data_IF_928638795731
#
_entry.id   IF_928638795731
#
_cell.length_a   1.000
_cell.length_b   1.000
_cell.length_c   1.000
_cell.angle_alpha   90.00
_cell.angle_beta   90.00
_cell.angle_gamma   90.00
#
_symmetry.space_group_name_H-M   'P 1'
#
loop_
_entity.id
_entity.type
_entity.pdbx_description
1 polymer ?
#
# COMPACT_ATOMS: atom_id res chain seq x y z
N UNK A 1 -19.14 -17.17 -3.92
CA UNK A 1 -18.94 -16.16 -5.19
C UNK A 1 -19.68 -16.27 -6.54
N UNK A 2 -20.29 -17.44 -6.30
CA UNK A 2 -21.38 -17.59 -7.80
C UNK A 2 -22.17 -16.12 -7.86
N UNK A 3 -22.14 -15.85 -9.41
CA UNK A 3 -23.10 -14.57 -9.78
C UNK A 3 -22.79 -13.56 -9.38
N UNK A 4 -21.43 -13.61 -8.72
CA UNK A 4 -21.34 -12.01 -8.29
C UNK A 4 -20.36 -11.36 -9.41
N UNK A 5 -20.83 -9.80 -9.35
CA UNK A 5 -20.14 -8.81 -10.86
C UNK A 5 -18.92 -7.97 -9.83
N UNK A 6 -18.95 -7.99 -8.65
CA UNK A 6 -17.67 -7.39 -8.02
C UNK A 6 -17.36 -8.63 -6.59
N UNK A 7 -16.41 -8.71 -6.45
CA UNK A 7 -15.28 -9.37 -5.16
C UNK A 7 -14.21 -8.28 -4.97
N UNK A 8 -14.66 -7.87 -3.54
CA UNK A 8 -13.41 -7.30 -2.59
C UNK A 8 -12.82 -8.17 -1.72
N UNK A 9 -11.48 -7.89 -1.32
CA UNK A 9 -10.58 -8.82 -1.13
C UNK A 9 -10.13 -7.56 0.04
N UNK A 10 -10.45 -7.52 1.52
CA UNK A 10 -10.09 -6.79 2.37
C UNK A 10 -9.32 -7.91 3.85
N UNK A 11 -8.93 -8.65 3.04
CA UNK A 11 -8.36 -10.03 4.44
C UNK A 11 -7.09 -10.01 4.75
N UNK A 12 -6.52 -10.50 5.76
CA UNK A 12 -5.26 -10.67 6.65
C UNK A 12 -5.01 -11.64 6.38
N UNK A 13 -3.88 -12.66 5.96
CA UNK A 13 -3.50 -13.65 6.53
C UNK A 13 -2.23 -13.46 7.24
N UNK A 14 -2.70 -14.50 8.31
CA UNK A 14 -2.14 -14.49 9.72
C UNK A 14 -2.80 -13.33 11.00
N UNK A 15 -3.46 -12.29 10.19
CA UNK A 15 -4.25 -11.16 11.30
C UNK A 15 -3.60 -10.58 12.08
N UNK A 16 -3.89 -9.85 12.97
CA UNK A 16 -3.16 -8.97 13.91
C UNK A 16 -1.65 -9.76 14.56
N UNK A 17 -1.69 -11.20 14.72
CA UNK A 17 -0.71 -11.64 15.44
C UNK A 17 0.63 -11.71 14.31
N UNK A 18 -0.05 -12.12 13.29
CA UNK A 18 1.12 -12.38 12.42
C UNK A 18 1.77 -10.69 11.88
N UNK A 19 0.70 -10.00 12.30
CA UNK A 19 1.52 -8.58 11.69
C UNK A 19 2.24 -7.70 12.84
N UNK A 20 1.95 -8.62 14.51
CA UNK A 20 2.58 -8.04 15.07
C UNK A 20 4.43 -8.61 15.36
N UNK A 21 4.80 -9.68 14.87
CA UNK A 21 5.81 -10.53 14.27
C UNK A 21 6.69 -9.65 12.80
N UNK A 22 5.62 -9.18 11.63
CA UNK A 22 6.23 -8.30 10.74
C UNK A 22 6.57 -7.16 11.43
N UNK A 23 6.19 -6.36 12.26
CA UNK A 23 6.91 -5.32 12.86
C UNK A 23 7.91 -5.93 13.78
N UNK A 24 7.93 -6.46 15.01
CA UNK A 24 8.73 -6.86 15.92
C UNK A 24 9.70 -7.51 15.45
N UNK A 25 9.77 -8.53 14.44
CA UNK A 25 11.18 -8.82 14.09
C UNK A 25 12.07 -8.25 13.90
N UNK A 26 11.62 -7.39 12.86
CA UNK A 26 12.77 -6.18 11.83
C UNK A 26 13.54 -5.37 12.92
N UNK A 27 12.64 -4.80 14.23
CA UNK A 27 12.79 -3.85 14.92
C UNK A 27 13.86 -4.57 16.04
N UNK A 28 13.67 -5.79 16.65
CA UNK A 28 14.68 -6.52 17.48
C UNK A 28 16.06 -6.93 17.14
N UNK A 29 16.29 -6.32 15.71
CA UNK A 29 17.63 -6.50 14.80
C UNK A 29 17.90 -4.73 14.24
N UNK A 30 17.29 -3.75 15.00
CA UNK A 30 17.42 -3.00 14.31
C UNK A 30 17.21 -2.30 13.05
N UNK A 31 15.84 -2.55 12.13
CA UNK A 31 15.68 -2.29 11.23
C UNK A 31 14.02 -2.11 11.09
N UNK A 32 13.57 -1.29 10.36
CA UNK A 32 12.13 -0.46 10.40
C UNK A 32 11.08 -1.91 10.62
N UNK A 33 10.04 -1.84 11.13
CA UNK A 33 9.02 -2.83 11.23
C UNK A 33 7.79 -2.33 10.86
N UNK A 34 7.28 -2.29 9.68
CA UNK A 34 6.36 -2.30 9.28
C UNK A 34 5.85 -2.98 8.30
N UNK A 35 4.45 -3.05 8.44
CA UNK A 35 3.34 -3.48 7.75
C UNK A 35 2.95 -3.90 6.36
N UNK A 36 3.76 -3.06 5.87
CA UNK A 36 3.21 -2.93 4.10
C UNK A 36 4.92 -2.44 3.56
N UNK A 37 5.92 -2.20 4.66
CA UNK A 37 7.31 -1.39 4.09
C UNK A 37 8.34 -2.85 4.63
N UNK A 38 9.44 -2.86 3.99
CA UNK A 38 10.33 -3.43 4.22
C UNK A 38 9.95 -5.05 4.80
N UNK A 39 11.35 -5.75 5.59
CA UNK A 39 10.85 -7.04 5.48
C UNK A 39 9.36 -7.39 6.26
N UNK A 40 8.61 -6.57 6.97
CA UNK A 40 7.36 -6.64 7.59
C UNK A 40 6.33 -6.95 6.05
N UNK A 41 6.39 -5.62 5.28
CA UNK A 41 5.53 -5.74 4.32
C UNK A 41 6.31 -6.91 2.92
N UNK A 42 7.22 -7.41 3.05
CA UNK A 42 7.32 -8.93 2.25
C UNK A 42 6.65 -9.95 2.61
N UNK A 43 7.17 -10.22 3.90
CA UNK A 43 6.34 -11.69 4.78
C UNK A 43 4.91 -11.32 4.66
N UNK A 44 4.38 -9.90 4.43
CA UNK A 44 3.05 -10.26 4.51
C UNK A 44 2.33 -9.83 2.63
N UNK A 45 2.87 -10.06 2.24
CA UNK A 45 3.17 -10.48 0.61
C UNK A 45 3.15 -11.68 0.57
N UNK A 46 4.26 -12.30 1.12
CA UNK A 46 4.74 -13.98 0.91
C UNK A 46 3.50 -14.71 1.57
N UNK A 47 2.66 -14.17 2.30
CA UNK A 47 1.48 -14.63 2.88
C UNK A 47 0.31 -14.48 2.23
N UNK A 48 0.57 -13.77 1.53
CA UNK A 48 -0.62 -12.77 0.88
C UNK A 48 -1.51 -13.01 -0.58
N UNK A 49 -0.50 -12.94 -1.35
CA UNK A 49 -0.16 -13.47 -2.76
C UNK A 49 -0.69 -14.53 -3.36
N UNK A 50 -0.46 -16.03 -2.45
CA UNK A 50 -1.30 -16.99 -2.88
C UNK A 50 -2.65 -17.29 -2.46
N UNK A 51 -3.23 -16.84 -1.46
CA UNK A 51 -4.22 -16.77 -0.76
C UNK A 51 -5.10 -15.85 -2.30
N UNK A 52 -4.65 -14.74 -2.77
CA UNK A 52 -5.32 -13.85 -3.62
C UNK A 52 -5.25 -14.67 -5.18
N UNK A 53 -4.55 -15.49 -5.39
CA UNK A 53 -4.42 -16.70 -6.61
C UNK A 53 -5.33 -17.35 -6.64
N UNK A 54 -5.77 -18.38 -5.48
CA UNK A 54 -6.82 -19.18 -5.10
C UNK A 54 -8.32 -18.05 -5.34
N UNK A 55 -8.25 -16.97 -4.52
CA UNK A 55 -9.39 -16.03 -4.87
C UNK A 55 -9.64 -15.98 -6.19
N UNK A 56 -9.10 -15.78 -7.20
CA UNK A 56 -8.80 -15.32 -8.38
C UNK A 56 -9.36 -16.29 -9.03
N UNK A 57 -8.31 -17.60 -8.91
CA UNK A 57 -9.16 -19.16 -9.53
C UNK A 57 -10.97 -19.28 -9.68
N UNK A 58 -10.94 -18.88 -7.99
CA UNK A 58 -12.18 -19.12 -7.80
C UNK A 58 -13.43 -17.88 -8.32
N UNK A 59 -13.21 -17.02 -8.57
CA UNK A 59 -13.48 -16.04 -9.85
C UNK A 59 -13.51 -16.23 -10.82
N UNK A 60 -12.43 -16.82 -11.81
CA UNK A 60 -12.11 -17.37 -13.07
C UNK A 60 -13.47 -18.82 -13.43
N UNK A 61 -13.41 -19.67 -12.38
CA UNK A 61 -14.45 -20.96 -12.23
C UNK A 61 -16.07 -19.77 -12.15
N UNK A 62 -16.31 -19.13 -10.81
CA UNK A 62 -17.81 -19.09 -9.91
C UNK A 62 -17.80 -17.84 -10.80
N UNK A 63 -17.31 -16.49 -10.96
CA UNK A 63 -17.81 -15.33 -11.35
C UNK A 63 -16.96 -14.52 -12.70
N UNK A 64 -17.02 -15.24 -13.14
CA UNK A 64 -15.76 -15.00 -14.49
C UNK A 64 -15.60 -13.02 -15.08
N UNK A 65 -17.17 -12.67 -15.65
CA UNK A 65 -17.27 -11.27 -15.36
C UNK A 65 -16.77 -10.70 -14.10
N UNK A 66 -16.12 -10.59 -13.41
CA UNK A 66 -16.57 -10.27 -11.47
C UNK A 66 -15.22 -9.37 -12.26
N UNK A 67 -15.28 -8.22 -11.47
CA UNK A 67 -14.51 -7.05 -10.85
C UNK A 67 -14.03 -7.87 -9.81
N UNK A 68 -12.39 -7.92 -9.66
CA UNK A 68 -11.72 -7.55 -8.07
C UNK A 68 -11.29 -6.42 -7.72
N UNK A 69 -11.91 -5.88 -6.76
CA UNK A 69 -11.11 -4.52 -5.85
C UNK A 69 -10.32 -4.91 -4.69
N UNK A 70 -9.39 -4.89 -4.55
CA UNK A 70 -8.37 -5.59 -3.99
C UNK A 70 -8.05 -4.38 -2.98
N UNK A 71 -8.37 -4.79 -1.90
CA UNK A 71 -7.38 -3.59 -0.44
C UNK A 71 -6.37 -4.31 0.36
N UNK A 72 -6.44 -5.70 0.15
CA UNK A 72 -5.22 -6.72 0.87
C UNK A 72 -4.13 -6.02 0.44
N UNK A 73 -3.67 -5.51 1.56
CA UNK A 73 -2.35 -4.97 1.71
C UNK A 73 -1.56 -6.29 1.61
N UNK A 74 -0.20 -5.99 0.44
CA UNK A 74 0.58 -4.78 0.23
C UNK A 74 0.05 -4.68 -1.13
N UNK A 75 -0.88 -3.40 -1.99
CA UNK A 75 -1.78 -3.87 -2.52
C UNK A 75 -0.73 -3.60 -3.84
N UNK A 76 0.02 -2.58 -3.97
CA UNK A 76 1.02 -2.22 -4.95
C UNK A 76 1.68 -3.67 -5.66
N UNK A 77 2.46 -4.34 -4.71
CA UNK A 77 3.29 -5.96 -4.73
C UNK A 77 2.15 -6.70 -5.28
N UNK A 78 0.26 -6.93 -4.72
CA UNK A 78 -0.05 -8.02 -5.07
C UNK A 78 -1.12 -7.63 -6.26
N UNK A 79 -1.11 -6.25 -6.70
CA UNK A 79 -1.46 -6.30 -7.73
C UNK A 79 -0.25 -6.38 -9.18
N UNK A 80 0.73 -6.40 -8.93
CA UNK A 80 1.82 -6.49 -9.49
C UNK A 80 1.90 -7.96 -10.02
N UNK A 81 1.61 -8.51 -8.67
CA UNK A 81 1.46 -10.30 -8.86
C UNK A 81 0.59 -10.86 -9.84
N UNK A 82 -0.83 -10.63 -9.50
CA UNK A 82 -1.53 -10.75 -10.25
C UNK A 82 -1.68 -10.61 -11.47
N UNK A 83 -1.05 -9.26 -11.88
CA UNK A 83 -0.97 -9.09 -13.95
C UNK A 83 0.39 -9.57 -14.12
N UNK A 84 1.87 -10.07 -13.41
CA UNK A 84 2.93 -10.50 -13.51
C UNK A 84 2.73 -12.39 -14.34
N UNK A 85 1.97 -12.46 -12.88
CA UNK A 85 1.95 -14.55 -13.20
C UNK A 85 0.64 -15.16 -13.32
N UNK A 86 -0.19 -14.09 -13.26
CA UNK A 86 -1.66 -14.90 -13.92
C UNK A 86 -2.09 -14.17 -15.26
N UNK A 87 -3.28 -14.62 -16.00
CA UNK A 87 -4.00 -14.39 -16.67
C UNK A 87 -5.18 -13.11 -16.28
N UNK A 88 -5.32 -12.79 -15.13
CA UNK A 88 -6.37 -12.28 -15.47
C UNK A 88 -6.27 -10.71 -15.26
N UNK A 89 -7.15 -10.51 -15.87
CA UNK A 89 -7.30 -8.83 -16.10
C UNK A 89 -8.04 -7.87 -15.30
N UNK A 90 -9.46 -8.49 -14.60
CA UNK A 90 -10.11 -7.67 -14.00
C UNK A 90 -9.90 -7.45 -12.84
N UNK A 91 -8.86 -6.99 -12.37
CA UNK A 91 -8.33 -6.71 -10.73
C UNK A 91 -7.77 -5.15 -11.05
N UNK A 92 -8.43 -4.18 -9.63
CA UNK A 92 -8.05 -3.06 -9.72
C UNK A 92 -7.59 -3.11 -7.81
N UNK A 93 -6.12 -2.81 -7.34
CA UNK A 93 -5.71 -2.50 -6.50
C UNK A 93 -6.25 -1.08 -6.15
N UNK A 94 -6.53 -1.00 -4.54
CA UNK A 94 -7.33 0.59 -3.98
C UNK A 94 -6.27 0.39 -3.03
N UNK A 95 -5.99 2.03 -2.55
CA UNK A 95 -5.34 2.22 -1.63
C UNK A 95 -6.38 3.40 -0.78
N UNK A 96 -6.19 3.84 0.38
CA UNK A 96 -6.97 5.35 1.05
C UNK A 96 -5.83 6.56 1.09
N UNK A 97 -4.28 6.40 0.98
CA UNK A 97 -3.34 7.42 0.85
C UNK A 97 -4.13 8.29 -0.17
N UNK A 98 -4.05 8.46 -1.19
CA UNK A 98 -4.83 9.08 -2.54
C UNK A 98 -5.97 10.03 -2.20
N UNK A 99 -6.99 9.47 -1.57
CA UNK A 99 -8.30 9.99 -1.12
C UNK A 99 -7.68 10.77 0.01
N UNK A 100 -7.07 10.46 1.18
CA UNK A 100 -6.67 11.03 2.59
C UNK A 100 -6.02 12.51 1.76
N UNK A 101 -5.09 12.39 0.76
CA UNK A 101 -4.59 13.16 -0.16
C UNK A 101 -5.72 14.16 -0.78
N UNK A 102 -6.00 13.80 -1.51
CA UNK A 102 -7.59 14.45 -1.80
C UNK A 102 -8.03 15.53 -0.60
N UNK A 103 -8.89 14.57 0.51
CA UNK A 103 -9.38 15.49 0.97
C UNK A 103 -8.83 16.18 1.96
N UNK A 104 -7.10 16.64 2.02
CA UNK A 104 -6.36 17.47 3.07
C UNK A 104 -6.34 18.40 1.93
N UNK A 105 -6.31 18.30 0.50
CA UNK A 105 -6.06 19.76 -0.92
C UNK A 105 -7.35 20.58 -0.26
N UNK A 106 -8.72 19.23 -0.81
CA UNK A 106 -10.22 20.41 -0.50
C UNK A 106 -10.11 21.38 1.00
N UNK A 107 -9.54 20.68 1.86
CA UNK A 107 -9.61 21.48 2.93
C UNK A 107 -8.67 22.54 3.17
N UNK A 108 -7.32 22.11 2.05
CA UNK A 108 -6.58 23.57 2.76
C UNK A 108 -6.65 24.68 1.77
N UNK A 109 -7.08 23.90 0.66
CA UNK A 109 -7.46 25.32 -0.55
C UNK A 109 -8.76 26.01 -0.49
N UNK A 110 -9.77 25.82 0.32
CA UNK A 110 -10.93 26.28 0.85
C UNK A 110 -11.68 25.98 0.12
N UNK A 111 -11.87 24.45 -0.93
CA UNK A 111 -12.52 24.15 -2.20
C UNK A 111 -14.14 23.79 -1.29
N UNK A 112 -14.69 24.37 -2.08
CA UNK A 112 -16.19 24.09 -1.58
C UNK A 112 -16.91 22.68 -2.74
N UNK A 113 -17.88 22.27 -2.20
CA UNK A 113 -18.53 21.04 -3.12
C UNK A 113 -18.68 21.38 -4.72
N UNK A 114 -19.15 22.47 -5.12
CA UNK A 114 -19.20 23.13 -6.52
C UNK A 114 -18.18 22.46 -7.47
N UNK A 115 -16.61 22.94 -6.67
CA UNK A 115 -15.46 23.38 -7.10
C UNK A 115 -14.58 21.60 -7.73
N UNK A 116 -14.60 21.32 -8.97
CA UNK A 116 -13.87 20.53 -9.57
C UNK A 116 -12.39 20.42 -9.42
N UNK A 117 -11.59 19.24 -8.71
CA UNK A 117 -10.54 18.61 -8.17
C UNK A 117 -9.69 17.55 -9.21
N UNK A 118 -9.04 17.97 -9.82
CA UNK A 118 -8.01 17.19 -10.75
C UNK A 118 -6.94 16.78 -9.93
N UNK A 119 -6.11 15.77 -9.70
CA UNK A 119 -4.80 15.86 -8.73
C UNK A 119 -3.69 14.46 -10.16
N UNK A 120 -3.00 15.29 -9.95
CA UNK A 120 -1.89 14.62 -11.18
C UNK A 120 -0.82 13.65 -9.81
N UNK A 121 -1.50 12.80 -9.70
CA UNK A 121 -0.88 11.63 -8.98
C UNK A 121 -0.16 10.53 -9.54
N UNK A 122 1.33 9.93 -9.11
CA UNK A 122 1.71 8.72 -10.19
C UNK A 122 2.87 8.39 -8.61
N UNK A 123 3.52 7.28 -8.79
CA UNK A 123 4.09 6.39 -8.38
C UNK A 123 3.79 4.39 -8.17
N UNK A 124 3.87 4.23 -7.00
CA UNK A 124 3.48 3.38 -6.84
C UNK A 124 2.87 2.58 -5.85
N UNK A 125 2.18 1.92 -5.06
CA UNK A 125 1.31 2.01 -3.67
C UNK A 125 1.50 2.26 -2.72
N UNK A 126 2.11 3.40 -1.91
CA UNK A 126 2.29 3.64 -0.73
C UNK A 126 3.26 4.37 -1.10
N UNK A 127 3.90 4.75 -2.70
CA UNK A 127 5.24 5.42 -3.04
C UNK A 127 4.57 6.13 -4.21
N UNK A 128 3.50 7.16 -3.70
CA UNK A 128 2.97 8.19 -4.58
C UNK A 128 3.30 10.00 -4.43
N UNK A 129 3.57 10.34 -5.65
CA UNK A 129 3.50 11.85 -5.58
C UNK A 129 2.68 12.80 -5.99
N UNK A 130 2.45 13.32 -5.59
CA UNK A 130 1.83 14.45 -6.34
C UNK A 130 2.49 15.98 -7.58
N UNK A 131 2.16 15.46 -8.21
CA UNK A 131 2.96 16.74 -9.22
C UNK A 131 2.00 18.11 -9.87
N UNK A 132 0.77 18.13 -9.37
CA UNK A 132 0.05 19.17 -9.99
C UNK A 132 -1.59 18.87 -9.24
N UNK A 133 -1.87 19.99 -8.91
CA UNK A 133 -3.81 19.87 -8.57
C UNK A 133 -4.08 21.04 -9.17
N UNK A 134 -5.22 20.76 -10.30
CA UNK A 134 -6.54 21.47 -10.87
C UNK A 134 -7.44 21.72 -10.16
N UNK A 135 -7.75 22.87 -10.27
CA UNK A 135 -8.80 23.26 -8.91
C UNK A 135 -9.57 24.33 -10.34
N UNK A 136 -11.05 23.59 -10.65
CA UNK A 136 -11.50 24.27 -11.93
C UNK A 136 -10.95 24.51 -13.11
N UNK A 137 -10.15 23.61 -13.40
CA UNK A 137 -9.26 23.11 -14.49
C UNK A 137 -8.31 24.32 -14.19
N UNK A 138 -7.75 25.02 -13.25
CA UNK A 138 -6.56 25.85 -13.24
C UNK A 138 -5.41 24.65 -11.96
N UNK A 139 -4.17 25.24 -12.51
CA UNK A 139 -2.96 24.65 -11.45
C UNK A 139 -3.11 25.45 -10.47
N UNK A 140 -3.26 24.86 -9.03
CA UNK A 140 -3.05 25.06 -7.63
C UNK A 140 -2.25 24.87 -7.02
N UNK A 141 -1.20 24.12 -7.62
CA UNK A 141 -0.07 23.26 -7.10
C UNK A 141 0.78 24.37 -6.33
N UNK A 142 1.19 25.25 -6.97
CA UNK A 142 1.91 26.33 -6.43
C UNK A 142 2.11 26.47 -5.33
N UNK A 143 0.48 27.34 -4.99
CA UNK A 143 -0.01 27.10 -3.81
C UNK A 143 -0.06 26.26 -2.86
N UNK A 144 -0.33 25.15 -2.84
CA UNK A 144 -0.76 24.19 -2.11
C UNK A 144 1.32 23.84 -1.61
N UNK A 145 2.02 24.36 -2.53
CA UNK A 145 3.56 23.55 -2.21
C UNK A 145 3.95 24.97 -1.20
N UNK A 146 3.62 25.83 -1.68
CA UNK A 146 4.31 26.92 -0.58
C UNK A 146 3.70 26.55 0.87
N UNK A 147 2.73 26.52 1.13
CA UNK A 147 1.81 26.27 2.00
C UNK A 147 2.48 25.07 2.88
N UNK A 148 2.40 23.70 2.08
CA UNK A 148 3.00 22.74 3.12
C UNK A 148 4.42 22.99 3.02
N UNK A 149 5.42 23.37 2.07
CA UNK A 149 7.09 24.01 2.41
C UNK A 149 6.72 24.28 3.47
N UNK A 150 6.09 25.67 3.78
CA UNK A 150 6.41 26.50 5.10
C UNK A 150 6.08 26.39 6.14
N UNK A 151 5.64 24.78 5.81
CA UNK A 151 4.51 24.38 7.76
C UNK A 151 3.23 25.08 7.81
N UNK A 152 2.59 25.99 6.77
CA UNK A 152 1.29 26.96 7.11
C UNK A 152 0.25 25.97 6.96
N UNK A 153 0.07 25.11 6.14
CA UNK A 153 -0.40 23.55 5.42
C UNK A 153 -0.25 22.94 6.00
N UNK A 154 -0.74 21.95 7.33
CA UNK A 154 -0.07 20.54 8.16
C UNK A 154 -1.25 19.39 7.24
N UNK A 155 -1.57 18.48 6.63
CA UNK A 155 -1.91 17.17 6.39
C UNK A 155 -2.07 16.50 7.83
N UNK A 156 -3.48 16.47 8.25
CA UNK A 156 -3.14 14.86 9.42
C UNK A 156 -3.18 13.91 9.08
N UNK A 157 -1.85 13.05 9.42
CA UNK A 157 -1.49 11.68 8.97
C UNK A 157 -2.15 10.84 9.45
N UNK A 158 -1.92 9.92 8.76
CA UNK A 158 -2.26 8.69 8.37
C UNK A 158 -1.61 7.32 9.81
N UNK A 159 -3.07 7.21 10.83
CA UNK A 159 -2.78 6.30 12.49
C UNK A 159 -2.22 5.41 12.02
N UNK A 160 -1.47 4.42 11.00
CA UNK A 160 -0.43 3.68 10.55
C UNK A 160 1.51 4.17 10.27
N UNK A 161 0.95 5.62 10.56
CA UNK A 161 2.55 6.18 10.37
C UNK A 161 2.85 7.01 11.46
N UNK A 162 3.81 7.41 11.74
CA UNK A 162 4.44 8.44 12.77
C UNK A 162 3.77 10.00 11.80
N UNK A 163 3.42 10.77 11.91
CA UNK A 163 3.29 12.17 11.46
C UNK A 163 4.70 12.62 11.61
N UNK A 164 5.53 13.22 10.57
CA UNK A 164 6.68 14.21 10.79
C UNK A 164 6.73 15.02 9.31
N UNK A 165 6.78 16.31 9.27
CA UNK A 165 6.90 16.76 8.51
C UNK A 165 8.28 16.92 7.63
N UNK A 166 8.01 16.77 6.45
CA UNK A 166 9.16 16.62 5.45
C UNK A 166 10.00 18.56 5.50
N UNK A 167 11.40 18.38 5.69
CA UNK A 167 11.84 19.86 5.01
C UNK A 167 11.35 20.74 4.06
N UNK A 168 11.40 21.66 4.50
CA UNK A 168 10.81 22.89 3.40
C UNK A 168 11.62 22.42 2.23
N UNK A 169 13.33 22.65 2.41
CA UNK A 169 14.05 22.41 1.48
C UNK A 169 13.91 21.32 0.74
N UNK A 170 13.39 19.83 0.69
CA UNK A 170 13.23 19.21 0.64
C UNK A 170 12.11 19.25 -0.58
N UNK A 171 10.71 19.63 0.28
CA UNK A 171 9.92 19.68 -0.85
C UNK A 171 9.86 20.68 -1.97
N UNK A 172 10.83 22.23 -1.41
CA UNK A 172 11.17 22.94 -2.96
C UNK A 172 11.82 22.34 -3.47
N UNK A 173 12.47 21.92 -3.37
CA UNK A 173 13.77 21.09 -4.55
C UNK A 173 12.84 19.75 -5.20
N UNK A 174 12.64 19.23 -4.38
CA UNK A 174 11.37 18.23 -4.97
C UNK A 174 10.68 18.85 -6.48
N UNK A 175 10.14 19.88 -5.52
CA UNK A 175 8.74 20.24 -6.29
C UNK A 175 7.69 19.20 -6.89
N UNK A 176 7.37 18.08 -6.18
CA UNK A 176 6.35 17.10 -5.69
C UNK A 176 6.14 17.16 -4.59
N UNK A 177 4.50 16.80 -3.97
CA UNK A 177 4.14 16.44 -3.04
C UNK A 177 4.27 14.72 -2.40
N UNK A 178 4.76 14.32 -1.78
CA UNK A 178 5.00 13.01 -1.51
C UNK A 178 4.48 12.54 -0.46
N UNK A 179 3.93 11.30 -0.91
CA UNK A 179 2.58 10.92 0.43
C UNK A 179 3.65 10.49 1.68
N UNK A 180 2.75 10.29 3.03
CA UNK A 180 3.55 10.15 4.34
C UNK A 180 4.21 8.65 4.03
N UNK A 181 4.15 7.69 3.72
CA UNK A 181 4.93 6.47 3.67
C UNK A 181 6.26 7.00 3.25
N UNK A 182 6.29 8.08 2.42
CA UNK A 182 7.45 8.27 2.14
C UNK A 182 8.67 8.99 3.11
N UNK A 183 8.00 8.82 4.43
CA UNK A 183 8.99 9.24 5.27
C UNK A 183 9.42 8.23 5.93
N UNK A 184 8.98 6.44 5.43
CA UNK A 184 10.18 5.78 5.57
C UNK A 184 11.94 5.64 5.21
N UNK A 185 11.49 6.26 3.72
CA UNK A 185 12.51 6.53 2.70
C UNK A 185 13.13 7.92 2.75
N UNK A 186 12.50 9.09 2.85
CA UNK A 186 13.45 10.40 3.21
C UNK A 186 14.22 10.28 4.62
N UNK A 187 13.23 9.89 5.65
CA UNK A 187 13.12 9.70 7.03
C UNK A 187 13.54 9.10 7.30
N UNK A 188 14.66 7.80 6.94
CA UNK A 188 14.40 6.29 7.27
C UNK A 188 15.03 6.31 8.99
N UNK A 189 16.18 6.93 9.61
CA UNK A 189 16.78 7.38 10.97
C UNK A 189 15.96 8.18 11.57
N UNK A 190 15.01 8.50 11.81
CA UNK A 190 14.00 9.71 12.80
C UNK A 190 12.50 8.44 12.15
N UNK A 191 12.83 7.37 11.54
CA UNK A 191 11.47 6.58 11.80
C UNK A 191 11.75 5.61 12.30
N UNK A 192 12.87 4.79 12.46
CA UNK A 192 13.70 3.92 13.13
C UNK A 192 13.77 4.32 14.33
N UNK A 193 14.13 5.22 14.77
CA UNK A 193 14.06 5.59 16.51
C UNK A 193 13.39 5.92 17.13
N UNK A 194 11.91 6.02 15.91
CA UNK A 194 10.90 6.27 17.12
C UNK A 194 10.22 4.95 17.23
N UNK A 195 10.01 4.05 15.87
CA UNK A 195 9.46 2.58 15.99
C UNK A 195 10.50 1.61 16.91
N UNK A 196 11.88 1.78 17.29
CA UNK A 196 12.26 1.30 18.52
C UNK A 196 12.03 1.99 19.75
N UNK A 197 11.86 3.08 19.64
CA UNK A 197 11.64 3.98 21.21
C UNK A 197 10.26 3.45 21.17
N UNK A 198 8.97 3.24 20.64
CA UNK A 198 7.90 2.13 20.80
C UNK A 198 8.05 0.82 21.46
N UNK A 199 8.91 -0.02 20.44
CA UNK A 199 9.18 -1.11 20.85
C UNK A 199 9.60 -1.88 22.04
N UNK A 200 10.76 -0.53 22.64
CA UNK A 200 11.27 -0.63 24.13
C UNK A 200 10.34 -0.46 24.97
N UNK A 201 9.17 0.74 25.17
CA UNK A 201 8.09 0.83 25.70
C UNK A 201 7.54 -0.82 25.73
N UNK A 202 7.26 -1.54 24.92
CA UNK A 202 6.40 -2.81 24.78
C UNK A 202 5.13 -2.71 23.85
N UNK A 203 5.40 -1.72 23.19
CA UNK A 203 4.82 -1.41 21.76
C UNK A 203 5.13 -1.61 20.34
N UNK A 204 4.05 -2.17 19.85
CA UNK A 204 4.12 -2.43 18.26
C UNK A 204 2.77 -1.87 18.03
N UNK A 205 2.52 -1.64 16.77
CA UNK A 205 1.40 -0.85 16.27
C UNK A 205 0.20 -1.94 16.10
N UNK A 206 1.19 -3.36 15.58
CA UNK A 206 -0.63 -4.52 15.81
C UNK A 206 -0.65 -4.45 17.21
N UNK A 207 0.00 -4.30 17.89
CA UNK A 207 -0.60 -4.22 19.41
C UNK A 207 -1.73 -3.44 19.96
N UNK A 208 -2.09 -2.25 19.65
CA UNK A 208 -2.41 -1.07 19.58
C UNK A 208 -3.89 -1.50 18.71
N UNK A 209 -3.40 -2.00 17.65
CA UNK A 209 -4.92 -1.97 16.76
C UNK A 209 -5.27 -3.21 17.38
N UNK A 210 -4.88 -4.46 18.13
CA UNK A 210 -5.37 -5.41 18.75
C UNK A 210 -6.20 -5.04 19.93
N UNK A 211 -5.66 -3.89 20.68
CA UNK A 211 -6.24 -3.58 21.52
C UNK A 211 -7.72 -2.50 21.21
N UNK A 212 -7.81 -2.14 20.45
CA UNK A 212 -9.00 -1.19 19.37
C UNK A 212 -9.96 -2.19 18.87
N UNK A 213 -9.50 -3.15 18.85
CA UNK A 213 -10.23 -4.07 17.59
C UNK A 213 -10.85 -5.12 18.85
N UNK A 214 -10.33 -5.60 19.98
CA UNK A 214 -10.81 -6.20 20.68
C UNK A 214 -12.32 -4.99 21.61
N UNK A 215 -12.08 -4.38 21.51
CA UNK A 215 -13.10 -3.03 22.18
C UNK A 215 -14.20 -2.90 21.02
N UNK A 216 -13.84 -3.07 19.68
CA UNK A 216 -14.79 -2.95 18.31
C UNK A 216 -15.45 -4.10 18.80
N UNK A 217 -15.25 -5.02 18.08
CA UNK A 217 -15.91 -6.63 18.69
C UNK A 217 -16.95 -6.74 19.75
N UNK A 218 -16.43 -6.26 20.74
CA UNK A 218 -17.30 -5.97 22.20
C UNK A 218 -17.98 -5.05 21.66
N UNK A 219 -18.78 -3.96 20.97
CA UNK A 219 -19.28 -2.75 20.80
C UNK A 219 -20.45 -3.59 19.73
N UNK A 220 -19.38 -4.24 18.82
CA UNK A 220 -20.56 -4.74 17.73
C UNK A 220 -21.32 -5.88 18.13
N UNK A 221 -21.29 -6.52 19.42
CA UNK A 221 -21.98 -7.79 19.78
C UNK A 221 -23.69 -6.63 20.22
N UNK A 222 -23.32 -5.32 20.33
CA UNK A 222 -25.11 -4.91 20.22
C UNK A 222 -25.34 -4.38 19.06
N UNK A 223 -27.25 -5.26 19.06
CA UNK A 223 -27.17 -5.66 18.04
C UNK A 223 -27.94 -3.46 17.27
N UNK A 224 -28.28 -3.00 18.51
CA UNK A 224 -28.92 -2.11 18.72
C UNK A 224 -27.86 -0.67 18.14
N UNK A 225 -26.82 -1.17 17.94
CA UNK A 225 -25.94 -0.36 17.78
C UNK A 225 -25.72 0.46 16.56
N UNK A 226 -26.45 1.92 16.13
CA UNK A 226 -26.80 2.41 14.74
C UNK A 226 -25.42 3.32 14.20
N UNK A 227 -24.69 3.77 15.49
CA UNK A 227 -23.64 4.94 14.62
C UNK A 227 -22.26 4.28 15.18
N UNK A 228 -21.73 4.51 14.03
CA UNK A 228 -19.99 4.33 13.27
C UNK A 228 -19.20 4.27 14.93
N UNK A 229 -18.85 3.18 15.68
CA UNK A 229 -17.95 3.78 16.69
C UNK A 229 -17.11 4.79 16.54
N UNK A 230 -15.88 5.59 17.71
CA UNK A 230 -15.49 6.48 17.35
C UNK A 230 -13.61 5.86 17.19
N UNK A 231 -13.77 4.61 17.69
CA UNK A 231 -13.01 3.59 18.54
C UNK A 231 -12.35 3.11 16.91
N UNK A 232 -13.23 2.84 15.81
CA UNK A 232 -13.12 2.73 14.45
C UNK A 232 -11.95 3.68 13.90
N UNK A 233 -11.84 4.99 14.09
CA UNK A 233 -11.10 5.81 13.59
C UNK A 233 -9.76 6.28 14.01
N UNK A 234 -9.25 5.10 14.84
CA UNK A 234 -7.87 4.67 15.87
C UNK A 234 -7.47 3.77 14.99
N UNK A 235 -8.17 3.02 13.47
CA UNK A 235 -7.56 1.91 12.85
C UNK A 235 -7.13 3.01 11.49
N UNK A 236 -6.08 2.69 10.92
CA UNK A 236 -5.24 3.89 9.77
C UNK A 236 -5.95 3.14 8.41
N UNK A 237 -7.15 2.97 8.53
CA UNK A 237 -8.07 2.07 7.32
C UNK A 237 -9.12 3.08 7.14
N UNK A 238 -9.10 4.42 7.83
CA UNK A 238 -10.39 5.15 7.23
C UNK A 238 -10.32 5.40 5.87
N UNK A 239 -11.35 5.46 5.54
CA UNK A 239 -12.12 5.84 3.86
C UNK A 239 -11.48 4.46 2.73
N UNK A 240 -10.94 3.35 3.36
CA UNK A 240 -10.33 2.33 2.21
C UNK A 240 -11.95 2.01 1.62
N UNK A 241 -13.30 1.99 2.62
CA UNK A 241 -14.62 1.75 1.88
C UNK A 241 -14.94 2.52 0.46
N UNK A 242 -14.79 4.03 1.26
CA UNK A 242 -15.37 4.95 0.11
C UNK A 242 -14.23 4.90 -1.37
N UNK A 243 -13.38 4.44 -1.01
CA UNK A 243 -12.22 4.55 -2.00
C UNK A 243 -12.96 3.49 -3.14
N UNK A 244 -13.18 2.00 -2.66
CA UNK A 244 -13.79 0.84 -3.39
C UNK A 244 -15.41 1.06 -4.10
N UNK A 245 -16.43 1.50 -2.59
CA UNK A 245 -17.36 1.63 -3.25
C UNK A 245 -17.35 3.14 -3.92
N UNK A 246 -16.97 3.81 -4.61
CA UNK A 246 -16.79 4.73 -5.69
C UNK A 246 -15.98 3.88 -6.72
N UNK A 247 -15.05 3.12 -6.40
CA UNK A 247 -14.89 2.12 -7.83
C UNK A 247 -15.39 1.56 -8.64
N UNK A 248 -16.11 0.66 -7.70
CA UNK A 248 -17.42 -0.59 -7.85
C UNK A 248 -18.21 0.76 -8.18
N UNK A 249 -19.24 1.96 -8.15
CA UNK A 249 -19.88 3.30 -8.72
C UNK A 249 -19.31 3.18 -9.85
N UNK A 250 -18.45 3.86 -10.10
CA UNK A 250 -17.57 4.21 -11.58
C UNK A 250 -18.05 3.20 -12.58
N UNK A 251 -17.65 2.09 -12.25
CA UNK A 251 -17.39 1.00 -12.68
C UNK A 251 -18.95 0.45 -13.37
N UNK A 252 -20.08 0.14 -12.63
CA UNK A 252 -21.04 -0.05 -12.54
C UNK A 252 -22.14 1.37 -13.36
N UNK A 253 -22.05 2.56 -13.00
CA UNK A 253 -22.51 3.53 -13.33
C UNK A 253 -21.56 4.10 -14.67
N UNK A 254 -20.92 3.94 -15.36
CA UNK A 254 -19.88 4.39 -16.28
C UNK A 254 -19.40 5.64 -16.26
N UNK A 255 -19.52 5.89 -15.07
CA UNK A 255 -19.14 7.26 -14.75
C UNK A 255 -18.12 8.00 -15.26
N UNK A 256 -16.81 7.25 -15.61
CA UNK A 256 -15.86 8.33 -16.60
C UNK A 256 -15.16 9.22 -15.64
N UNK A 257 -15.10 8.63 -14.27
CA UNK A 257 -14.23 9.60 -13.42
C UNK A 257 -12.84 9.28 -13.06
N UNK A 258 -12.62 10.37 -12.05
CA UNK A 258 -11.70 11.01 -11.98
C UNK A 258 -11.03 9.53 -10.63
N UNK A 259 -10.00 8.48 -10.48
CA UNK A 259 -9.79 7.85 -9.32
C UNK A 259 -8.35 7.76 -9.39
N UNK A 260 -7.78 6.98 -7.85
CA UNK A 260 -6.29 6.58 -8.18
C UNK A 260 -6.03 5.42 -7.21
N UNK A 261 -5.53 4.61 -8.65
CA UNK A 261 -6.01 3.12 -8.75
C UNK A 261 -4.52 2.28 -8.96
N UNK A 262 -4.72 0.72 -8.14
CA UNK A 262 -3.37 0.48 -8.91
C UNK A 262 -3.81 -0.80 -10.40
N UNK A 263 -2.95 -0.36 -11.17
CA UNK A 263 -3.01 -1.14 -12.69
C UNK A 263 -1.86 -1.26 -13.68
N UNK A 264 -1.54 -1.97 -14.42
CA UNK A 264 -0.91 -1.82 -15.24
C UNK A 264 -0.95 -0.85 -16.00
N UNK A 265 0.29 0.22 -16.37
CA UNK A 265 0.00 1.19 -17.38
C UNK A 265 0.19 0.64 -19.10
N UNK A 266 1.22 -0.38 -19.56
CA UNK A 266 0.69 -0.95 -20.89
C UNK A 266 1.31 0.56 -21.42
N UNK A 267 2.30 0.91 -21.20
CA UNK A 267 3.38 1.24 -22.00
C UNK A 267 2.68 2.83 -22.06
N UNK A 268 1.57 3.33 -21.05
CA UNK A 268 1.18 5.08 -21.23
C UNK A 268 2.09 5.78 -20.56
N UNK A 269 3.26 5.50 -19.46
CA UNK A 269 3.97 5.81 -19.12
C UNK A 269 5.47 5.72 -19.63
N UNK A 270 6.16 6.21 -20.88
CA UNK A 270 7.20 6.60 -21.21
C UNK A 270 8.33 5.96 -21.06
N UNK A 271 9.17 6.06 -19.51
CA UNK A 271 10.21 6.02 -19.14
C UNK A 271 9.93 4.92 -17.64
N UNK A 272 9.35 4.24 -17.83
CA UNK A 272 9.15 2.67 -17.24
C UNK A 272 8.71 1.47 -18.15
N UNK A 273 9.26 0.27 -17.37
CA UNK A 273 8.83 -1.10 -18.28
C UNK A 273 7.19 -1.05 -18.19
N UNK A 274 6.46 -1.28 -19.58
CA UNK A 274 5.00 -1.64 -19.51
C UNK A 274 4.41 -2.40 -19.50
N UNK A 275 4.89 -3.25 -18.39
CA UNK A 275 4.10 -4.71 -17.62
C UNK A 275 4.13 -4.37 -16.22
N UNK A 276 4.97 -3.10 -15.63
CA UNK A 276 4.42 -2.57 -14.06
C UNK A 276 3.10 -2.35 -13.56
N UNK A 277 2.68 -2.90 -12.33
CA UNK A 277 1.53 -1.88 -12.49
C UNK A 277 2.40 -1.17 -11.07
N UNK A 278 1.36 0.19 -11.33
CA UNK A 278 1.34 1.51 -10.69
C UNK A 278 0.38 1.87 -9.68
N UNK A 279 0.67 2.62 -9.15
CA UNK A 279 -0.36 3.79 -8.56
C UNK A 279 -0.49 5.67 -9.58
N UNK A 280 -1.35 5.40 -9.84
CA UNK A 280 -1.83 6.89 -10.56
C UNK A 280 -3.19 7.32 -10.91
N UNK A 281 -3.24 8.98 -11.05
CA UNK A 281 -3.92 9.50 -11.73
C UNK A 281 -5.07 8.36 -13.22
N UNK A 282 -6.03 7.76 -13.17
CA UNK A 282 -7.00 7.58 -14.10
C UNK A 282 -8.63 7.60 -14.30
N UNK A 283 -9.02 7.60 -15.22
CA UNK A 283 -10.11 7.82 -15.88
C UNK A 283 -10.55 6.41 -15.54
N UNK A 284 -11.67 6.17 -14.66
CA UNK A 284 -12.66 4.61 -14.64
C UNK A 284 -13.96 4.69 -14.82
N UNK A 285 -14.60 3.85 -15.79
CA UNK A 285 -15.57 3.63 -16.15
C UNK A 285 -15.57 2.35 -16.08
N UNK A 286 -17.04 1.86 -17.37
CA UNK A 286 -17.63 0.12 -17.27
C UNK A 286 -16.06 -0.46 -17.85
N UNK A 287 -15.33 -0.08 -18.60
CA UNK A 287 -14.23 -1.29 -18.75
C UNK A 287 -13.30 -1.21 -18.34
N UNK A 288 -13.39 -0.37 -16.65
CA UNK A 288 -12.24 0.04 -15.87
C UNK A 288 -11.62 0.69 -16.07
N UNK A 289 -10.12 0.94 -15.39
CA UNK A 289 -9.35 1.65 -15.30
C UNK A 289 -8.10 2.37 -16.46
N UNK A 290 -8.15 3.52 -17.11
CA UNK A 290 -7.29 4.26 -18.08
C UNK A 290 -6.44 5.31 -17.41
N UNK A 291 -4.89 4.80 -17.76
CA UNK A 291 -4.41 6.22 -17.06
C UNK A 291 -4.69 7.17 -17.99
N UNK A 292 -4.62 8.55 -16.81
CA UNK A 292 -4.86 9.86 -17.10
C UNK A 292 -4.20 10.38 -17.99
N UNK A 293 -4.41 11.20 -19.42
CA UNK A 293 -3.61 11.50 -20.54
C UNK A 293 -2.52 12.12 -20.05
N UNK A 294 -3.02 13.43 -18.52
CA UNK A 294 -2.01 14.05 -17.90
C UNK A 294 -0.41 13.63 -17.55
N UNK A 295 -0.63 12.39 -17.59
CA UNK A 295 0.90 11.58 -16.86
C UNK A 295 1.01 10.54 -17.65
N UNK A 296 2.03 10.93 -18.74
CA UNK A 296 2.76 10.03 -19.30
C UNK A 296 4.34 9.95 -19.49
N UNK A 297 4.55 10.81 -18.15
CA UNK A 297 5.85 10.38 -17.91
C UNK A 297 6.24 10.86 -16.13
N UNK A 298 6.36 10.11 -15.57
CA UNK A 298 7.26 10.37 -14.13
C UNK A 298 8.39 10.88 -14.10
N UNK A 299 8.22 11.80 -13.27
CA UNK A 299 9.12 12.97 -12.86
C UNK A 299 10.92 12.17 -12.59
N UNK A 300 11.37 12.31 -13.60
CA UNK A 300 13.11 11.67 -13.23
C UNK A 300 13.48 12.13 -11.82
N UNK A 301 13.46 12.66 -11.17
CA UNK A 301 13.93 13.20 -9.48
C UNK A 301 13.60 12.21 -8.94
N UNK A 302 12.37 11.18 -8.85
CA UNK A 302 12.32 9.80 -8.15
C UNK A 302 12.74 8.90 -8.84
N UNK A 303 12.79 8.50 -9.87
CA UNK A 303 13.05 7.40 -10.60
C UNK A 303 14.23 6.30 -9.92
N UNK A 304 14.87 6.57 -9.41
CA UNK A 304 15.66 6.24 -8.82
C UNK A 304 15.02 5.02 -7.60
N UNK A 305 14.01 5.43 -6.89
CA UNK A 305 13.24 5.10 -5.88
C UNK A 305 12.35 4.04 -6.16
N UNK A 306 11.41 5.04 -7.22
CA UNK A 306 10.38 4.27 -8.03
C UNK A 306 11.47 2.83 -8.69
N UNK A 307 12.41 2.67 -9.45
CA UNK A 307 12.67 1.25 -9.87
C UNK A 307 13.45 0.72 -8.25
N UNK A 308 13.66 1.22 -7.70
CA UNK A 308 14.19 0.29 -6.27
C UNK A 308 13.19 -0.73 -5.68
N UNK A 309 12.00 0.36 -5.72
CA UNK A 309 10.73 -0.51 -4.81
C UNK A 309 10.05 -1.66 -5.45
N UNK A 310 9.97 -1.34 -6.67
CA UNK A 310 9.82 -2.21 -8.26
C UNK A 310 10.29 -3.24 -8.22
N UNK A 311 11.46 -3.31 -7.78
CA UNK A 311 12.69 -4.02 -7.78
C UNK A 311 12.41 -5.57 -6.67
N UNK A 312 12.47 -5.32 -5.92
CA UNK A 312 11.75 -5.49 -4.61
C UNK A 312 10.28 -5.91 -4.66
N UNK A 313 9.28 -5.49 -5.18
CA UNK A 313 7.99 -5.76 -5.74
C UNK A 313 8.11 -7.13 -6.21
N UNK A 314 8.78 -6.89 -7.32
CA UNK A 314 8.94 -8.05 -8.30
C UNK A 314 9.64 -9.37 -7.87
N UNK A 315 11.05 -9.17 -6.99
CA UNK A 315 11.17 -10.09 -6.59
C UNK A 315 10.47 -10.64 -5.21
N UNK A 316 9.79 -10.09 -4.45
CA UNK A 316 9.22 -10.46 -3.57
C UNK A 316 7.77 -11.43 -4.07
N UNK A 317 7.44 -10.97 -5.02
CA UNK A 317 6.24 -11.46 -6.15
C UNK A 317 6.48 -13.08 -6.54
N UNK A 318 8.38 -12.97 -7.01
CA UNK A 318 8.44 -14.18 -7.36
C UNK A 318 8.62 -15.22 -5.92
N UNK A 319 9.24 -14.63 -5.04
CA UNK A 319 9.29 -15.16 -3.38
C UNK A 319 8.36 -16.18 -3.13
N UNK A 320 7.42 -15.23 -3.23
CA UNK A 320 5.59 -15.86 -2.68
C UNK A 320 5.53 -17.00 -3.70
N UNK A 321 5.64 -17.27 -4.59
CA UNK A 321 5.63 -18.50 -5.70
C UNK A 321 6.30 -19.57 -5.24
N UNK A 322 7.83 -18.59 -5.48
CA UNK A 322 8.40 -20.50 -5.35
C UNK A 322 8.81 -21.11 -4.15
N UNK A 323 8.70 -20.14 -2.79
CA UNK A 323 8.64 -21.13 -1.62
C UNK A 323 10.23 -20.75 -0.94
N UNK A 324 10.98 -20.46 -2.03
CA UNK A 324 12.64 -20.64 -1.74
C UNK A 324 13.31 -19.70 -0.84
N UNK A 325 14.37 -20.10 -0.43
CA UNK A 325 14.92 -19.30 0.81
C UNK A 325 15.73 -17.99 0.32
N UNK A 326 16.46 -18.56 -1.22
CA UNK A 326 17.19 -17.55 -2.07
C UNK A 326 16.69 -15.95 -2.76
N UNK A 327 15.23 -16.46 -2.84
CA UNK A 327 14.20 -15.67 -3.28
C UNK A 327 13.64 -14.70 -2.58
N UNK A 328 13.68 -15.21 -1.10
CA UNK A 328 13.26 -13.97 0.06
C UNK A 328 14.89 -13.22 0.85
N UNK A 329 15.81 -13.90 0.26
CA UNK A 329 17.22 -13.03 0.89
C UNK A 329 17.22 -12.04 -0.80
N UNK A 330 17.37 -12.69 -1.92
CA UNK A 330 17.15 -11.54 -2.91
C UNK A 330 16.20 -10.16 -2.42
N UNK A 331 14.92 -10.52 -2.25
CA UNK A 331 14.08 -9.48 -2.31
C UNK A 331 14.11 -8.84 -1.07
N UNK A 332 14.84 -9.15 0.38
CA UNK A 332 15.50 -8.25 1.16
C UNK A 332 16.45 -7.68 0.99
N UNK A 333 17.54 -8.01 0.21
CA UNK A 333 18.30 -7.05 -0.22
C UNK A 333 18.37 -6.31 -1.38
N UNK A 334 17.26 -6.72 -1.83
CA UNK A 334 16.93 -5.05 -2.70
C UNK A 334 15.61 -4.39 -2.23
N UNK A 335 15.44 -4.49 -0.86
CA UNK A 335 14.81 -3.60 0.18
C UNK A 335 15.46 -2.85 0.57
N UNK A 336 15.75 -1.05 0.35
CA UNK A 336 16.25 0.05 0.70
C UNK A 336 15.91 0.18 2.13
N UNK A 337 15.82 -0.70 2.87
CA UNK A 337 15.51 -0.83 4.23
C UNK A 337 15.99 -1.60 5.05
N UNK A 338 16.69 -2.33 4.23
CA UNK A 338 17.44 -3.83 4.80
C UNK A 338 18.75 -3.76 4.07
N UNK A 339 19.81 -3.32 4.57
CA UNK A 339 21.26 -2.60 4.56
C UNK A 339 22.39 -3.36 4.47
N UNK A 340 21.93 -4.78 4.64
CA UNK A 340 22.71 -5.71 5.48
C UNK A 340 22.59 -7.01 4.75
N UNK A 341 23.33 -8.15 3.96
CA UNK A 341 23.11 -9.61 3.47
C UNK A 341 23.06 -10.44 4.38
N UNK A 342 23.99 -10.01 5.35
CA UNK A 342 23.85 -11.26 6.35
C UNK A 342 22.84 -11.11 7.47
N UNK A 343 22.67 -9.61 7.60
CA UNK A 343 21.09 -9.55 8.73
C UNK A 343 20.17 -9.81 7.77
N UNK A 344 20.11 -9.82 6.40
CA UNK A 344 18.96 -10.34 5.26
C UNK A 344 19.00 -11.54 5.35
N UNK A 345 19.70 -12.44 6.00
CA UNK A 345 19.64 -13.84 6.03
C UNK A 345 19.66 -14.01 7.54
N UNK A 346 19.72 -13.83 8.18
CA UNK A 346 19.00 -13.43 9.94
C UNK A 346 17.95 -13.32 9.84
N UNK A 347 16.94 -12.33 9.17
CA UNK A 347 15.79 -11.82 9.34
C UNK A 347 14.82 -12.74 8.25
N UNK A 348 15.40 -13.36 7.07
CA UNK A 348 14.81 -13.88 6.34
C UNK A 348 14.41 -15.36 7.20
N UNK A 349 15.37 -16.18 7.91
CA UNK A 349 15.43 -17.74 8.75
C UNK A 349 14.45 -16.91 9.99
N UNK A 350 14.85 -16.08 10.69
CA UNK A 350 13.92 -16.56 12.01
C UNK A 350 12.61 -15.59 11.26
N UNK A 351 11.87 -14.64 10.36
CA UNK A 351 10.53 -14.73 9.85
C UNK A 351 10.32 -15.71 9.55
N UNK A 352 10.51 -16.57 8.58
CA UNK A 352 10.01 -17.68 7.82
C UNK A 352 9.91 -18.73 8.96
N UNK A 353 10.19 -18.91 9.28
CA UNK A 353 9.99 -20.04 11.04
C UNK A 353 8.88 -19.18 11.53
N UNK A 354 9.46 -17.91 11.90
CA UNK A 354 8.13 -16.93 12.74
C UNK A 354 6.49 -17.57 11.89
N UNK A 355 6.40 -17.37 11.20
CA UNK A 355 5.45 -17.41 10.17
C UNK A 355 5.00 -19.10 9.24
N UNK A 356 5.99 -19.67 9.80
CA UNK A 356 5.16 -21.52 9.12
C UNK A 356 4.19 -21.79 9.15
N UNK A 357 3.22 -21.46 9.72
CA UNK A 357 1.86 -21.51 9.90
C UNK A 357 0.99 -21.09 8.63
N UNK A 358 1.38 -19.72 8.04
CA UNK A 358 1.36 -19.17 6.82
C UNK A 358 1.95 -19.09 5.52
N UNK A 359 2.73 -20.25 5.80
CA UNK A 359 3.93 -19.88 4.17
C UNK A 359 3.83 -21.25 3.98
N UNK A 360 2.51 -22.23 3.52
CA UNK A 360 2.50 -23.37 2.91
C UNK A 360 3.14 -23.85 1.73
N UNK A 361 3.79 -22.28 0.92
CA UNK A 361 4.49 -22.80 0.02
C UNK A 361 5.59 -23.19 0.56
N UNK A 362 6.51 -22.46 1.54
CA UNK A 362 7.64 -22.55 2.07
C UNK A 362 7.25 -24.06 2.88
N UNK A 363 6.68 -25.05 3.03
CA UNK A 363 7.01 -26.20 3.62
C UNK A 363 8.30 -26.63 3.42
N UNK A 364 9.02 -26.82 2.64
CA UNK A 364 10.52 -27.39 2.10
C UNK A 364 11.76 -26.95 2.65
N UNK A 365 11.57 -25.17 2.46
CA UNK A 365 12.53 -24.69 2.65
C UNK A 365 12.13 -24.23 4.57
N UNK A 366 11.23 -24.14 4.85
CA UNK A 366 10.71 -24.49 6.55
C UNK A 366 11.35 -26.07 6.83
N UNK A 367 11.58 -26.93 6.30
CA UNK A 367 11.68 -28.26 7.08
C UNK A 367 13.37 -28.49 6.94
N UNK A 368 14.03 -27.74 5.92
CA UNK A 368 15.31 -27.61 6.20
C UNK A 368 15.99 -26.69 7.06
N UNK A 369 15.44 -25.29 6.84
CA UNK A 369 15.95 -24.54 8.42
C UNK A 369 15.73 -25.07 9.81
N UNK A 370 14.53 -26.29 10.12
CA UNK A 370 14.67 -26.28 11.00
C UNK A 370 15.68 -27.99 11.24
N UNK A 371 15.95 -27.73 10.59
CA UNK A 371 17.03 -29.25 10.65
C UNK A 371 18.98 -28.73 10.92
N UNK A 372 18.84 -27.12 10.53
CA UNK A 372 20.01 -26.64 10.56
C UNK A 372 19.79 -26.03 11.63
N UNK A 373 19.10 -26.41 12.65
CA UNK A 373 18.82 -25.73 14.15
C UNK A 373 18.50 -26.73 15.04
#
# INVERSE_FOLDING_TARGET
MKDADFVTTQLRVGQLPARELDERIPLSHGYLGQETNGAGGLFKGLRTIPVIFDIVKDVEELCPNAWVINFTNPAGMVTEAVYRHTGFKRFIGVCNIPIGMKMFIRDVLMLKDSDDLSIDLFGLNHMVFIKDVLVNGKSRFAELLDGVASGQLKASGVKNIFDLPFSEGLIRSLNLLPCSYLLYYFKQKEMLAIEMGEYYKGGARAQVVQKVEKQLFELYKNPELKVKPKELEQRGGAYYSDAACEVINAIYNDKQAEHYVNIPHHGHIDNIPADWAVEMTCTLGRDGATPHPRITHFDDKVMGLIHTIKGFEIAASNAALSGEFNDVLLALNLSPLVHSDRDAELLAREMILAHEKWLPNFADCIAELKKAH
#
